data_IF_008769380903
#
_entry.id   IF_008769380903
#
_cell.length_a   1.000
_cell.length_b   1.000
_cell.length_c   1.000
_cell.angle_alpha   90.00
_cell.angle_beta   90.00
_cell.angle_gamma   90.00
#
_symmetry.space_group_name_H-M   'P 1'
#
loop_
_entity.id
_entity.type
_entity.pdbx_description
1 polymer ?
#
# COMPACT_ATOMS: atom_id res chain seq x y z
N UNK A 1 -9.30 -6.44 -31.92
CA UNK A 1 -9.96 -5.87 -30.61
C UNK A 1 -11.16 -6.72 -30.17
N UNK A 2 -10.80 -7.26 -28.74
CA UNK A 2 -11.37 -8.41 -28.46
C UNK A 2 -12.27 -7.86 -27.63
N UNK A 3 -13.24 -8.91 -27.40
CA UNK A 3 -14.48 -9.01 -26.29
C UNK A 3 -13.99 -7.71 -24.71
N UNK A 4 -12.65 -8.74 -24.22
CA UNK A 4 -12.31 -7.62 -23.16
C UNK A 4 -12.21 -6.13 -23.18
N UNK A 5 -11.14 -5.92 -24.39
CA UNK A 5 -11.53 -4.27 -24.52
C UNK A 5 -12.39 -3.28 -24.28
N UNK A 6 -13.49 -4.19 -24.67
CA UNK A 6 -14.93 -3.51 -24.53
C UNK A 6 -15.16 -3.41 -22.77
N UNK A 7 -14.94 -4.31 -22.33
CA UNK A 7 -15.36 -4.70 -21.25
C UNK A 7 -14.60 -3.22 -20.38
N UNK A 8 -13.41 -3.33 -20.36
CA UNK A 8 -12.93 -2.41 -19.04
C UNK A 8 -13.36 -1.11 -20.14
N UNK A 9 -13.60 -0.71 -20.89
CA UNK A 9 -13.81 0.01 -21.70
C UNK A 9 -15.24 1.00 -21.03
N UNK A 10 -15.93 -0.25 -21.00
CA UNK A 10 -17.68 -0.07 -20.45
C UNK A 10 -17.68 0.23 -18.87
N UNK A 11 -16.86 -0.96 -18.01
CA UNK A 11 -17.22 -0.74 -16.28
C UNK A 11 -16.32 0.50 -16.08
N UNK A 12 -15.03 0.89 -16.96
CA UNK A 12 -14.40 2.54 -16.71
C UNK A 12 -15.76 3.31 -17.12
N UNK A 13 -16.09 3.95 -18.14
CA UNK A 13 -16.97 4.69 -18.25
C UNK A 13 -18.62 4.36 -17.47
N UNK A 14 -18.85 3.16 -16.55
CA UNK A 14 -20.03 3.48 -15.99
C UNK A 14 -19.27 3.67 -14.65
N UNK A 15 -18.21 3.54 -14.25
CA UNK A 15 -17.69 4.31 -13.26
C UNK A 15 -17.60 5.75 -13.08
N UNK A 16 -17.07 6.19 -13.97
CA UNK A 16 -17.14 7.43 -14.46
C UNK A 16 -18.47 8.42 -14.58
N UNK A 17 -19.62 7.92 -14.93
CA UNK A 17 -20.65 8.18 -14.76
C UNK A 17 -21.36 7.94 -13.66
N UNK A 18 -21.24 7.05 -12.82
CA UNK A 18 -21.50 6.63 -11.13
C UNK A 18 -21.35 7.66 -10.04
N UNK A 19 -19.71 8.23 -10.56
CA UNK A 19 -18.98 8.71 -9.71
C UNK A 19 -19.55 10.25 -9.87
N UNK A 20 -19.97 10.74 -11.46
CA UNK A 20 -20.64 11.93 -12.12
C UNK A 20 -22.08 11.69 -10.62
N UNK A 21 -22.86 10.98 -11.00
CA UNK A 21 -24.22 10.89 -10.45
C UNK A 21 -23.88 10.39 -8.96
N UNK A 22 -22.86 10.15 -8.26
CA UNK A 22 -22.76 10.39 -7.03
C UNK A 22 -22.46 11.45 -6.63
N UNK A 23 -21.31 12.66 -7.20
CA UNK A 23 -21.22 13.77 -7.05
C UNK A 23 -22.56 14.61 -6.99
N UNK A 24 -23.26 14.41 -7.80
CA UNK A 24 -24.57 15.45 -8.15
C UNK A 24 -25.55 14.86 -7.05
N UNK A 25 -25.74 13.29 -6.48
CA UNK A 25 -26.55 13.05 -5.61
C UNK A 25 -26.07 13.55 -3.99
N UNK A 26 -25.03 13.51 -3.95
CA UNK A 26 -24.28 14.45 -3.01
C UNK A 26 -24.26 15.37 -2.56
N UNK A 27 -24.25 16.63 -3.60
CA UNK A 27 -25.00 17.81 -3.54
C UNK A 27 -26.19 17.87 -3.67
N UNK A 28 -27.03 17.41 -3.79
CA UNK A 28 -28.64 16.49 -3.73
C UNK A 28 -28.99 16.41 -2.14
N UNK A 29 -28.29 15.33 -1.65
CA UNK A 29 -28.38 15.30 -0.58
C UNK A 29 -28.14 16.19 0.52
N UNK A 30 -27.17 17.14 0.66
CA UNK A 30 -26.54 17.98 1.29
C UNK A 30 -27.37 19.27 0.90
N UNK A 31 -28.21 19.75 0.06
CA UNK A 31 -29.35 20.36 0.05
C UNK A 31 -30.55 20.09 0.62
N UNK A 32 -31.13 18.79 0.60
CA UNK A 32 -32.26 17.80 1.27
C UNK A 32 -31.78 18.33 2.43
N UNK A 33 -30.39 17.75 3.55
CA UNK A 33 -30.28 17.37 5.04
C UNK A 33 -30.74 18.91 5.53
N UNK A 34 -30.38 20.16 4.95
CA UNK A 34 -30.39 21.41 4.94
C UNK A 34 -31.97 22.05 4.84
N UNK A 35 -32.82 21.03 4.25
CA UNK A 35 -34.31 21.33 4.16
C UNK A 35 -34.95 20.36 5.37
N UNK A 36 -34.41 19.26 5.87
CA UNK A 36 -35.03 18.93 6.65
C UNK A 36 -35.19 19.24 7.77
N UNK A 37 -33.84 19.70 8.54
CA UNK A 37 -33.99 20.28 9.96
C UNK A 37 -34.62 20.86 10.53
N UNK A 38 -35.45 22.04 9.65
CA UNK A 38 -36.26 22.84 9.70
C UNK A 38 -38.02 22.05 10.27
N UNK A 39 -38.35 21.16 10.24
CA UNK A 39 -39.20 20.47 10.73
C UNK A 39 -39.50 19.03 10.97
N UNK A 40 -39.34 18.71 12.37
CA UNK A 40 -39.88 17.88 13.47
C UNK A 40 -39.31 17.63 15.30
N UNK A 41 -39.95 18.35 15.87
CA UNK A 41 -39.89 17.70 17.36
C UNK A 41 -41.76 17.37 17.48
N UNK A 42 -41.81 16.33 17.71
CA UNK A 42 -43.11 15.79 17.99
C UNK A 42 -43.34 14.33 17.40
N UNK A 43 -43.49 13.26 18.01
CA UNK A 43 -44.52 12.30 18.34
C UNK A 43 -43.74 11.16 19.06
N UNK A 44 -43.30 10.76 20.37
CA UNK A 44 -43.45 9.50 21.51
C UNK A 44 -44.55 8.52 21.01
N UNK A 45 -43.95 7.23 21.07
CA UNK A 45 -43.95 5.93 22.36
C UNK A 45 -45.64 4.80 21.20
N UNK A 46 -45.28 3.51 21.55
CA UNK A 46 -45.48 2.81 22.14
C UNK A 46 -45.67 1.34 21.29
N UNK A 47 -44.45 0.11 22.66
CA UNK A 47 -44.78 -1.24 22.84
C UNK A 47 -45.15 -2.24 21.73
N UNK A 48 -45.14 -2.86 21.78
CA UNK A 48 -45.16 -4.94 22.13
C UNK A 48 -44.53 -5.49 21.05
N UNK A 49 -44.18 -6.60 22.41
CA UNK A 49 -43.44 -7.86 22.07
C UNK A 49 -44.47 -8.54 21.22
N UNK A 50 -44.14 -10.00 20.88
CA UNK A 50 -44.27 -11.43 21.03
C UNK A 50 -43.19 -12.44 20.53
N UNK A 51 -42.90 -13.22 21.27
CA UNK A 51 -42.81 -14.49 20.72
C UNK A 51 -43.49 -15.45 20.31
N UNK A 52 -43.52 -16.49 19.15
CA UNK A 52 -44.04 -17.73 19.46
C UNK A 52 -42.93 -18.62 18.53
N UNK A 53 -42.64 -20.06 19.13
CA UNK A 53 -42.03 -20.96 18.97
C UNK A 53 -43.03 -21.88 18.19
N UNK A 54 -42.40 -22.85 17.07
CA UNK A 54 -43.55 -24.48 17.44
C UNK A 54 -42.33 -25.04 15.94
N UNK A 55 -41.66 -26.02 15.70
CA UNK A 55 -41.37 -27.27 15.98
C UNK A 55 -42.46 -27.97 14.91
N UNK A 56 -41.74 -29.09 14.01
CA UNK A 56 -42.63 -30.62 13.73
C UNK A 56 -41.87 -30.75 12.56
N UNK A 57 -41.16 -31.66 11.80
CA UNK A 57 -41.09 -33.40 11.93
C UNK A 57 -42.20 -33.13 10.52
N UNK A 58 -41.63 -33.81 8.93
CA UNK A 58 -41.80 -35.62 8.89
C UNK A 58 -41.48 -35.65 7.34
N UNK A 59 -40.71 -36.63 7.48
CA UNK A 59 -40.22 -37.29 6.12
C UNK A 59 -41.56 -38.14 5.09
N UNK A 60 -40.96 -38.36 4.12
CA UNK A 60 -41.31 -39.45 3.40
C UNK A 60 -40.82 -39.82 2.07
N UNK A 61 -40.26 -40.70 2.09
CA UNK A 61 -39.59 -41.63 0.47
C UNK A 61 -40.60 -41.58 -0.53
N UNK A 62 -40.23 -41.63 -2.31
CA UNK A 62 -40.24 -42.87 -2.54
C UNK A 62 -39.38 -42.95 -4.08
N UNK A 63 -38.72 -43.37 -4.19
CA UNK A 63 -38.62 -44.44 -5.40
C UNK A 63 -38.73 -43.61 -6.75
N UNK A 64 -37.36 -44.13 -7.75
CA UNK A 64 -37.02 -44.70 -8.81
C UNK A 64 -37.67 -44.21 -9.91
N UNK A 65 -37.48 -43.82 -11.24
CA UNK A 65 -36.99 -44.09 -12.49
C UNK A 65 -35.69 -44.10 -13.14
N UNK A 66 -34.78 -44.83 -13.61
CA UNK A 66 -33.78 -44.96 -14.56
C UNK A 66 -33.86 -44.18 -16.23
N UNK A 67 -32.77 -43.79 -16.44
CA UNK A 67 -32.88 -43.69 -18.04
C UNK A 67 -31.47 -43.05 -17.89
N UNK A 68 -30.51 -44.24 -18.23
CA UNK A 68 -28.84 -43.74 -19.27
C UNK A 68 -29.06 -43.01 -20.01
N UNK A 69 -28.02 -41.73 -20.10
CA UNK A 69 -27.69 -40.86 -21.21
C UNK A 69 -25.98 -40.24 -20.46
N UNK A 70 -25.39 -41.25 -21.47
CA UNK A 70 -24.01 -41.03 -21.51
C UNK A 70 -22.93 -39.87 -21.22
N UNK A 71 -22.12 -40.39 -20.47
CA UNK A 71 -21.00 -39.51 -19.89
C UNK A 71 -20.38 -38.48 -20.56
N UNK A 72 -20.35 -37.29 -20.04
CA UNK A 72 -19.49 -36.11 -20.40
C UNK A 72 -18.81 -36.52 -18.63
N UNK A 73 -17.09 -36.53 -18.82
CA UNK A 73 -16.69 -36.23 -17.29
C UNK A 73 -16.34 -35.01 -17.05
N UNK A 74 -17.47 -34.65 -16.12
CA UNK A 74 -17.80 -33.23 -14.95
C UNK A 74 -17.45 -34.34 -14.00
N UNK A 75 -15.89 -33.68 -13.38
CA UNK A 75 -15.29 -33.91 -12.02
C UNK A 75 -16.11 -33.42 -10.82
N UNK A 76 -16.91 -33.95 -10.41
CA UNK A 76 -17.46 -33.82 -9.45
C UNK A 76 -16.64 -34.30 -8.22
N UNK A 77 -15.45 -32.90 -8.30
CA UNK A 77 -14.93 -32.45 -6.56
C UNK A 77 -15.46 -31.50 -6.51
N UNK A 78 -15.50 -31.40 -4.62
CA UNK A 78 -16.18 -30.37 -3.91
C UNK A 78 -14.99 -28.77 -4.20
N UNK A 79 -15.67 -27.70 -4.64
CA UNK A 79 -14.85 -26.89 -5.21
C UNK A 79 -14.10 -26.19 -4.07
N UNK A 80 -12.72 -26.17 -4.50
CA UNK A 80 -11.63 -25.82 -3.79
C UNK A 80 -11.44 -24.66 -2.77
N UNK A 81 -11.67 -24.43 -1.63
CA UNK A 81 -11.81 -22.54 -1.37
C UNK A 81 -10.22 -22.59 -0.72
N UNK A 82 -9.46 -21.09 -1.64
CA UNK A 82 -8.30 -20.96 -0.32
C UNK A 82 -8.86 -19.10 0.09
N UNK A 83 -7.78 -19.53 0.82
CA UNK A 83 -8.09 -17.92 1.74
C UNK A 83 -6.82 -16.79 1.42
N UNK A 84 -7.08 -15.64 1.07
CA UNK A 84 -5.93 -14.77 1.37
C UNK A 84 -6.42 -13.40 2.02
N UNK A 85 -5.32 -13.51 2.65
CA UNK A 85 -5.47 -12.03 3.70
C UNK A 85 -4.83 -11.14 3.12
N UNK A 86 -5.84 -10.12 2.88
CA UNK A 86 -5.26 -8.27 2.61
C UNK A 86 -5.69 -7.34 3.06
N UNK A 87 -4.50 -6.44 3.56
CA UNK A 87 -4.70 -5.10 4.21
C UNK A 87 -5.53 -4.13 4.09
N UNK A 88 -6.35 -4.22 3.37
CA UNK A 88 -6.93 -2.98 2.44
C UNK A 88 -8.52 -3.84 2.40
N UNK A 89 -9.39 -2.45 2.19
CA UNK A 89 -10.85 -3.13 2.14
C UNK A 89 -11.49 -3.37 0.35
N UNK A 90 -11.45 -3.99 0.02
CA UNK A 90 -11.69 -4.57 -1.48
C UNK A 90 -13.26 -3.80 -1.88
N UNK A 91 -13.99 -3.48 -1.00
CA UNK A 91 -15.10 -3.02 -1.41
C UNK A 91 -15.23 -1.50 -1.49
N UNK A 92 -13.61 -0.79 -1.17
CA UNK A 92 -13.45 0.69 -0.91
C UNK A 92 -13.61 0.69 -2.74
N UNK A 93 -14.23 1.85 -2.74
CA UNK A 93 -14.45 2.39 -4.58
C UNK A 93 -13.99 3.67 -4.81
N UNK A 94 -12.59 3.96 -4.11
CA UNK A 94 -12.07 5.67 -4.21
C UNK A 94 -10.49 5.22 -4.61
N UNK A 95 -10.10 4.06 -3.78
CA UNK A 95 -8.17 3.74 -4.47
C UNK A 95 -8.66 2.36 -5.80
N UNK A 96 -8.11 3.20 -6.89
CA UNK A 96 -7.81 1.95 -8.30
C UNK A 96 -7.15 1.07 -7.72
N UNK A 97 -6.63 0.91 -7.27
CA UNK A 97 -5.03 -0.21 -6.98
C UNK A 97 -6.81 -1.45 -6.36
N UNK A 98 -6.88 -1.05 -5.05
CA UNK A 98 -8.02 -2.28 -4.36
C UNK A 98 -8.87 -2.82 -5.41
N UNK A 99 -9.53 -1.47 -6.19
CA UNK A 99 -10.49 -1.98 -7.50
C UNK A 99 -10.02 -3.35 -8.27
N UNK A 100 -8.71 -2.64 -8.67
CA UNK A 100 -7.75 -3.52 -9.55
C UNK A 100 -7.63 -5.00 -9.01
N UNK A 101 -7.12 -5.05 -7.40
CA UNK A 101 -7.35 -6.68 -6.68
C UNK A 101 -8.51 -6.83 -6.57
N UNK A 102 -9.48 -6.14 -6.13
CA UNK A 102 -10.73 -7.36 -6.54
C UNK A 102 -11.56 -7.61 -7.99
N UNK A 103 -10.97 -6.90 -8.95
CA UNK A 103 -11.05 -7.39 -10.27
C UNK A 103 -10.48 -8.64 -10.46
N UNK A 104 -9.29 -8.70 -9.92
CA UNK A 104 -8.37 -10.21 -9.99
C UNK A 104 -9.03 -11.42 -8.97
N UNK A 105 -10.16 -11.07 -8.22
CA UNK A 105 -10.49 -11.89 -7.22
C UNK A 105 -11.57 -12.39 -7.90
N UNK A 106 -12.50 -11.38 -8.88
CA UNK A 106 -13.81 -11.79 -9.29
C UNK A 106 -13.59 -12.94 -10.68
N UNK A 107 -12.52 -11.92 -11.22
CA UNK A 107 -11.47 -12.86 -12.24
C UNK A 107 -11.51 -14.22 -12.47
N UNK A 108 -10.93 -14.20 -11.05
CA UNK A 108 -10.51 -15.45 -10.73
C UNK A 108 -11.58 -16.86 -10.12
N UNK A 109 -12.33 -16.42 -9.66
CA UNK A 109 -13.68 -17.32 -9.28
C UNK A 109 -14.48 -17.54 -10.01
N UNK A 110 -14.17 -16.52 -11.55
CA UNK A 110 -15.18 -17.25 -12.38
C UNK A 110 -14.49 -17.83 -13.35
N UNK A 111 -12.52 -17.35 -14.22
CA UNK A 111 -12.63 -18.24 -14.64
C UNK A 111 -12.09 -19.56 -14.18
N UNK A 112 -12.09 -20.05 -12.91
CA UNK A 112 -11.82 -21.14 -11.84
C UNK A 112 -13.11 -21.84 -11.27
N UNK A 113 -13.94 -21.38 -11.46
CA UNK A 113 -15.59 -21.98 -11.08
C UNK A 113 -15.61 -23.62 -11.19
N UNK A 114 -16.21 -23.93 -10.17
CA UNK A 114 -16.26 -25.28 -10.13
C UNK A 114 -14.81 -26.34 -9.91
N UNK A 115 -13.67 -25.47 -9.72
CA UNK A 115 -12.33 -26.25 -9.28
C UNK A 115 -12.31 -25.56 -8.57
N UNK A 116 -11.69 -23.93 -8.13
CA UNK A 116 -11.01 -23.14 -7.13
C UNK A 116 -11.58 -21.83 -6.91
N UNK A 117 -11.92 -21.46 -5.59
CA UNK A 117 -12.58 -20.23 -5.53
C UNK A 117 -11.80 -19.51 -4.11
N UNK A 118 -11.32 -18.13 -4.61
CA UNK A 118 -10.75 -17.60 -3.35
C UNK A 118 -11.84 -16.60 -2.74
N UNK A 119 -11.63 -16.67 -1.27
CA UNK A 119 -12.27 -15.84 -0.21
C UNK A 119 -11.34 -14.78 0.29
N UNK A 120 -11.31 -13.53 -0.12
CA UNK A 120 -10.47 -12.61 0.78
C UNK A 120 -10.83 -12.34 1.90
N UNK A 121 -9.89 -12.56 2.85
CA UNK A 121 -9.87 -11.72 4.19
C UNK A 121 -9.72 -10.40 4.15
N UNK A 122 -10.56 -9.38 4.54
CA UNK A 122 -9.70 -7.96 5.01
C UNK A 122 -9.55 -7.30 6.42
N UNK A 123 -8.68 -6.47 6.50
CA UNK A 123 -8.43 -5.89 7.58
C UNK A 123 -7.99 -4.32 7.45
N UNK A 124 -7.43 -3.33 8.11
CA UNK A 124 -7.07 -2.12 7.55
C UNK A 124 -5.43 -2.01 7.73
N UNK A 125 -4.77 -1.61 7.33
CA UNK A 125 -3.54 -1.52 7.50
C UNK A 125 -2.94 -1.66 8.70
N UNK A 126 -3.44 -0.76 9.46
CA UNK A 126 -3.21 -0.63 10.92
C UNK A 126 -3.03 -2.03 11.82
N UNK A 127 -4.04 -2.33 11.88
CA UNK A 127 -4.27 -3.94 12.33
C UNK A 127 -4.01 -5.14 11.60
N UNK A 128 -3.75 -5.34 10.76
CA UNK A 128 -2.95 -6.46 9.52
C UNK A 128 -1.93 -6.91 10.58
N UNK A 129 -0.86 -6.55 10.63
CA UNK A 129 0.29 -7.04 11.28
C UNK A 129 -0.06 -7.92 12.34
N UNK A 130 -0.69 -7.60 13.40
CA UNK A 130 -1.13 -8.12 14.89
C UNK A 130 -2.41 -9.42 14.07
N UNK A 131 -3.09 -9.31 13.20
CA UNK A 131 -4.39 -10.34 12.95
C UNK A 131 -2.91 -11.46 12.43
N UNK A 132 -2.40 -10.77 11.40
CA UNK A 132 -1.57 -11.75 10.89
C UNK A 132 -0.24 -12.97 12.19
N UNK A 133 0.07 -11.92 12.63
CA UNK A 133 0.70 -12.91 14.19
C UNK A 133 0.09 -13.46 15.03
N UNK A 134 -1.21 -13.31 14.92
CA UNK A 134 -2.38 -13.75 15.77
C UNK A 134 -2.72 -15.36 14.97
N UNK A 135 -2.89 -15.55 13.71
CA UNK A 135 -2.92 -16.62 12.79
C UNK A 135 -2.02 -17.60 12.78
N UNK A 136 -0.87 -16.81 12.74
CA UNK A 136 0.72 -17.91 12.28
C UNK A 136 1.33 -18.07 13.82
N UNK A 137 0.52 -17.57 14.99
CA UNK A 137 0.68 -18.23 16.55
C UNK A 137 -0.19 -19.39 16.56
N UNK A 138 -0.97 -19.24 16.06
CA UNK A 138 -2.66 -20.11 16.37
C UNK A 138 -2.20 -21.64 15.06
N UNK A 139 -1.53 -21.36 14.64
CA UNK A 139 -1.30 -22.34 12.98
C UNK A 139 -2.01 -22.04 12.21
N UNK A 140 -3.07 -21.47 12.20
CA UNK A 140 -3.94 -20.78 11.33
C UNK A 140 -3.84 -20.05 10.03
N UNK A 141 -2.49 -20.35 9.58
CA UNK A 141 -1.86 -19.52 8.31
C UNK A 141 -3.16 -19.28 7.42
N UNK A 142 -3.72 -18.15 6.82
CA UNK A 142 -4.41 -17.95 5.58
C UNK A 142 -3.31 -18.80 4.23
N UNK A 143 -4.22 -19.76 3.51
CA UNK A 143 -3.35 -20.27 2.08
C UNK A 143 -2.41 -18.90 1.17
N UNK A 144 -2.87 -17.89 1.47
CA UNK A 144 -2.16 -16.19 0.43
C UNK A 144 -2.46 -15.23 1.97
N UNK A 145 -1.16 -15.08 1.57
CA UNK A 145 -1.00 -13.26 2.61
C UNK A 145 -0.94 -12.48 1.93
N UNK A 146 -0.58 -11.17 1.89
CA UNK A 146 0.09 -9.90 1.60
C UNK A 146 1.27 -9.64 2.37
N UNK A 147 2.24 -9.23 2.12
CA UNK A 147 3.65 -9.08 3.13
C UNK A 147 4.77 -8.22 2.38
N UNK A 148 4.81 -7.20 3.40
CA UNK A 148 5.93 -6.41 2.97
C UNK A 148 7.67 -7.30 2.94
N UNK A 149 8.35 -6.61 2.26
CA UNK A 149 9.56 -7.64 2.36
C UNK A 149 10.52 -6.79 3.32
N UNK A 150 11.71 -7.99 4.13
CA UNK A 150 12.26 -7.12 5.15
C UNK A 150 12.14 -8.13 6.25
N UNK A 151 12.34 -6.96 7.70
CA UNK A 151 11.94 -7.61 8.75
C UNK A 151 10.52 -8.84 8.94
N UNK A 152 9.57 -8.00 8.09
CA UNK A 152 8.21 -8.63 8.27
C UNK A 152 8.12 -9.79 7.68
N UNK A 153 8.63 -10.01 6.53
CA UNK A 153 8.55 -11.49 6.09
C UNK A 153 9.90 -12.54 6.67
N UNK A 154 10.98 -11.62 7.08
CA UNK A 154 11.87 -12.18 7.79
C UNK A 154 11.35 -13.37 9.07
N UNK A 155 10.43 -12.54 9.57
CA UNK A 155 9.47 -12.96 11.16
C UNK A 155 8.82 -14.25 10.51
N UNK A 156 8.15 -14.00 9.54
CA UNK A 156 7.07 -15.32 8.75
C UNK A 156 7.91 -16.79 8.39
N UNK A 157 9.24 -16.17 7.32
CA UNK A 157 10.21 -17.06 7.31
C UNK A 157 10.76 -18.05 8.27
N UNK A 158 10.99 -17.10 9.33
CA UNK A 158 11.66 -18.26 10.49
C UNK A 158 10.77 -18.93 11.80
N UNK A 159 9.61 -18.35 11.10
CA UNK A 159 8.42 -19.02 11.83
C UNK A 159 7.52 -20.29 11.24
N UNK A 160 8.65 -20.52 9.92
CA UNK A 160 8.02 -21.37 8.98
C UNK A 160 6.63 -21.27 8.58
N UNK A 161 6.14 -19.70 8.37
CA UNK A 161 4.53 -19.84 8.11
C UNK A 161 4.32 -19.73 6.67
N UNK A 162 6.02 -19.06 5.78
CA UNK A 162 5.85 -19.40 4.25
C UNK A 162 6.76 -20.17 3.88
N UNK A 163 6.27 -20.78 2.05
CA UNK A 163 6.83 -21.53 1.41
C UNK A 163 7.66 -21.20 0.70
N UNK A 164 8.52 -22.34 0.43
CA UNK A 164 9.41 -21.77 -0.35
C UNK A 164 9.05 -22.17 -1.86
N UNK A 165 9.26 -21.34 -2.68
CA UNK A 165 8.70 -20.55 -4.18
C UNK A 165 10.02 -20.82 -5.22
N UNK A 166 11.21 -21.30 -4.36
CA UNK A 166 12.15 -21.89 -5.91
C UNK A 166 11.98 -22.40 -6.40
N UNK A 167 11.73 -23.67 -6.19
CA UNK A 167 11.70 -24.87 -7.23
C UNK A 167 10.18 -24.57 -8.24
N UNK A 168 9.09 -24.26 -7.43
CA UNK A 168 8.04 -23.92 -8.11
C UNK A 168 8.56 -22.74 -9.49
N UNK A 169 9.03 -21.62 -9.18
CA UNK A 169 9.14 -20.54 -10.25
C UNK A 169 10.28 -21.32 -11.03
N UNK A 170 10.90 -21.49 -10.61
CA UNK A 170 12.66 -21.78 -11.22
C UNK A 170 12.59 -22.80 -12.33
N UNK A 171 11.84 -24.08 -12.10
CA UNK A 171 11.99 -25.23 -12.84
C UNK A 171 10.81 -25.32 -13.29
N UNK A 172 9.30 -25.55 -12.37
CA UNK A 172 7.85 -26.10 -12.59
C UNK A 172 7.05 -24.58 -13.82
N UNK A 173 7.51 -23.39 -13.00
CA UNK A 173 6.75 -22.24 -13.86
C UNK A 173 7.75 -21.27 -14.26
N UNK A 174 9.04 -21.97 -14.77
CA UNK A 174 9.88 -20.83 -15.59
C UNK A 174 9.75 -19.72 -16.64
N UNK A 175 8.71 -20.11 -17.36
CA UNK A 175 8.04 -19.45 -18.30
C UNK A 175 7.78 -18.18 -17.49
N UNK A 176 6.81 -18.21 -16.57
CA UNK A 176 5.89 -17.42 -15.87
C UNK A 176 6.76 -16.53 -14.86
N UNK A 177 7.88 -17.17 -14.18
CA UNK A 177 9.29 -16.53 -13.62
C UNK A 177 9.93 -15.81 -14.19
N UNK A 178 10.31 -16.38 -15.83
CA UNK A 178 11.09 -15.62 -17.03
C UNK A 178 10.48 -13.90 -17.40
N UNK A 179 9.18 -13.75 -16.83
CA UNK A 179 8.22 -12.75 -17.04
C UNK A 179 8.52 -11.42 -16.32
N UNK A 180 9.34 -11.49 -15.02
CA UNK A 180 9.33 -11.07 -13.91
C UNK A 180 10.79 -9.70 -14.07
N UNK A 181 10.58 -8.52 -13.82
CA UNK A 181 11.48 -7.49 -14.13
C UNK A 181 13.13 -7.96 -13.78
N UNK A 182 14.50 -7.51 -13.81
CA UNK A 182 15.39 -8.46 -13.22
C UNK A 182 15.91 -7.32 -11.84
N UNK A 183 16.11 -8.76 -10.75
CA UNK A 183 16.36 -8.33 -9.58
C UNK A 183 15.27 -7.93 -8.82
N UNK A 184 14.21 -8.40 -9.27
CA UNK A 184 12.88 -7.83 -8.10
C UNK A 184 12.54 -8.35 -7.42
N UNK A 185 13.08 -9.85 -6.89
CA UNK A 185 12.82 -10.91 -6.15
C UNK A 185 14.29 -10.94 -5.28
N UNK A 186 15.37 -9.76 -4.77
CA UNK A 186 16.53 -9.65 -4.30
C UNK A 186 16.03 -9.91 -2.85
N UNK A 187 15.02 -8.74 -2.60
CA UNK A 187 14.37 -8.34 -1.26
C UNK A 187 13.36 -9.60 -0.69
N UNK A 188 13.17 -10.46 -1.49
CA UNK A 188 11.99 -11.88 -1.31
C UNK A 188 12.40 -13.07 -1.43
N UNK A 189 14.36 -13.03 -1.20
CA UNK A 189 14.90 -14.15 -1.36
C UNK A 189 15.93 -14.55 -0.02
N UNK A 190 15.66 -15.39 0.72
CA UNK A 190 16.06 -15.82 1.81
C UNK A 190 17.04 -17.10 2.11
N UNK A 191 18.24 -16.99 1.98
CA UNK A 191 19.35 -18.02 2.02
C UNK A 191 19.11 -18.89 1.07
N UNK A 192 18.73 -18.20 -0.62
CA UNK A 192 18.72 -18.72 -1.45
C UNK A 192 17.57 -19.40 -2.25
N UNK A 193 16.45 -19.40 -1.04
CA UNK A 193 15.02 -19.28 -1.15
C UNK A 193 14.03 -18.12 -1.67
N UNK A 194 13.29 -18.08 -2.46
CA UNK A 194 12.18 -17.48 -2.65
C UNK A 194 11.26 -17.67 -2.23
N UNK A 195 10.61 -16.69 -1.02
CA UNK A 195 9.79 -16.69 -0.24
C UNK A 195 8.66 -16.19 -0.77
N UNK A 196 8.58 -15.27 -1.26
CA UNK A 196 7.04 -14.43 -1.77
C UNK A 196 7.36 -14.38 -3.54
N UNK A 197 5.79 -13.84 -3.89
CA UNK A 197 5.81 -13.31 -5.28
C UNK A 197 5.43 -11.75 -5.47
N UNK A 198 6.21 -10.83 -5.71
CA UNK A 198 5.77 -9.75 -6.08
C UNK A 198 4.56 -9.64 -6.79
N UNK A 199 3.74 -8.06 -6.58
CA UNK A 199 2.83 -8.37 -7.31
C UNK A 199 2.82 -6.22 -8.02
N UNK A 200 3.41 -5.98 -7.52
CA UNK A 200 3.73 -4.31 -8.02
C UNK A 200 4.72 -3.26 -7.76
N UNK A 201 5.31 -2.99 -7.91
CA UNK A 201 6.67 -1.51 -7.71
C UNK A 201 6.35 -0.50 -7.34
N UNK A 202 6.61 -0.18 -6.50
CA UNK A 202 6.68 1.40 -6.09
C UNK A 202 7.48 2.42 -5.32
N UNK A 203 7.48 3.67 -6.03
CA UNK A 203 8.94 4.46 -5.49
C UNK A 203 8.02 5.73 -4.65
N UNK A 204 8.64 5.72 -3.68
CA UNK A 204 8.49 7.11 -3.07
C UNK A 204 9.15 8.54 -3.26
N UNK A 205 8.36 9.50 -3.66
CA UNK A 205 8.77 11.14 -3.72
C UNK A 205 7.54 12.18 -3.10
N UNK A 206 7.75 13.02 -3.73
CA UNK A 206 6.98 14.07 -3.51
C UNK A 206 5.99 14.53 -4.45
N UNK A 207 4.59 14.66 -4.15
CA UNK A 207 3.75 14.64 -4.70
C UNK A 207 3.53 16.62 -4.94
N UNK A 208 2.95 17.14 -5.44
CA UNK A 208 2.84 18.75 -5.64
C UNK A 208 1.71 19.09 -6.19
N UNK A 209 0.88 20.48 -5.78
CA UNK A 209 0.07 20.71 -6.61
C UNK A 209 0.49 21.94 -7.69
N UNK A 210 0.75 21.91 -8.49
CA UNK A 210 1.41 22.89 -9.87
C UNK A 210 0.77 24.22 -9.91
N UNK A 211 -0.36 24.60 -9.62
CA UNK A 211 -1.66 25.62 -9.51
C UNK A 211 -0.91 26.39 -8.25
N UNK A 212 -0.71 25.72 -7.10
CA UNK A 212 -0.54 26.31 -5.63
C UNK A 212 0.74 27.01 -5.97
N UNK A 213 1.18 25.93 -6.84
CA UNK A 213 2.99 26.38 -6.82
C UNK A 213 2.98 27.66 -7.98
N UNK A 214 2.61 27.42 -8.60
CA UNK A 214 2.42 28.72 -9.68
C UNK A 214 1.61 30.33 -9.11
N UNK A 215 0.87 29.83 -7.88
CA UNK A 215 -0.06 31.19 -7.93
C UNK A 215 0.97 31.63 -6.65
N UNK A 216 1.52 31.26 -5.80
CA UNK A 216 2.51 31.28 -4.70
C UNK A 216 3.91 31.85 -5.66
N UNK A 217 4.61 31.56 -6.82
CA UNK A 217 5.30 31.93 -7.41
C UNK A 217 6.83 31.18 -7.05
N UNK A 218 6.48 29.70 -6.68
CA UNK A 218 7.87 29.03 -5.90
C UNK A 218 8.14 27.90 -7.19
N UNK A 219 9.17 27.68 -7.09
CA UNK A 219 9.71 26.47 -8.11
C UNK A 219 9.99 25.12 -7.26
N UNK A 220 10.06 23.75 -7.97
CA UNK A 220 10.36 22.82 -7.46
C UNK A 220 11.58 22.90 -6.59
N UNK A 221 11.78 22.66 -5.27
CA UNK A 221 12.94 22.56 -4.78
C UNK A 221 13.87 21.34 -5.11
N UNK A 222 15.46 21.42 -5.24
CA UNK A 222 16.25 20.91 -5.46
C UNK A 222 17.14 19.91 -4.43
N UNK A 223 16.75 21.07 -3.36
CA UNK A 223 17.77 20.99 -2.12
C UNK A 223 16.67 21.05 -0.72
N UNK A 224 17.37 20.66 0.48
CA UNK A 224 16.23 20.92 1.16
C UNK A 224 16.24 22.40 2.10
N UNK A 225 17.19 22.79 1.86
CA UNK A 225 16.87 24.21 2.23
C UNK A 225 16.31 25.22 1.26
N UNK A 226 15.75 24.91 0.07
CA UNK A 226 14.72 25.40 -0.98
C UNK A 226 13.91 24.66 -0.51
N UNK A 227 13.40 23.69 0.02
CA UNK A 227 12.25 22.88 0.25
C UNK A 227 11.80 23.59 1.30
N UNK A 228 12.27 23.98 2.31
CA UNK A 228 12.42 25.07 3.57
C UNK A 228 11.75 26.41 3.36
N UNK A 229 12.38 27.24 2.00
CA UNK A 229 12.33 28.22 1.54
C UNK A 229 11.14 28.31 0.63
N UNK A 230 10.40 26.79 -0.32
CA UNK A 230 9.06 27.06 -0.94
C UNK A 230 7.88 26.61 0.58
N UNK A 231 8.28 25.87 1.35
CA UNK A 231 7.37 25.91 2.45
C UNK A 231 7.25 27.01 3.40
N UNK A 232 7.83 28.00 3.08
CA UNK A 232 7.76 29.17 3.99
C UNK A 232 6.93 30.03 3.30
N UNK A 233 7.03 30.34 1.96
CA UNK A 233 6.21 31.09 1.06
C UNK A 233 4.79 30.73 0.69
N UNK A 234 4.45 29.12 0.58
CA UNK A 234 3.12 28.26 0.68
C UNK A 234 2.89 28.85 1.78
N UNK A 235 3.21 28.66 3.20
CA UNK A 235 2.41 29.04 4.47
C UNK A 235 1.94 30.41 4.90
N UNK A 236 2.78 30.89 3.82
CA UNK A 236 2.67 33.04 4.28
C UNK A 236 1.34 33.07 3.29
N UNK A 237 1.36 32.26 2.19
CA UNK A 237 -0.27 32.54 1.10
C UNK A 237 -1.16 32.04 1.90
N UNK A 238 -0.73 30.97 3.32
CA UNK A 238 -2.37 30.75 3.54
C UNK A 238 -2.98 29.15 3.30
N UNK A 239 -1.56 28.33 2.95
CA UNK A 239 -1.87 27.25 2.20
C UNK A 239 -0.92 26.15 3.32
N UNK A 240 -1.48 24.69 3.54
CA UNK A 240 -0.26 23.99 4.07
C UNK A 240 0.71 23.46 3.37
N UNK A 241 1.61 23.95 3.98
CA UNK A 241 2.88 23.64 2.57
C UNK A 241 3.09 22.03 2.46
N UNK A 242 2.63 21.37 3.45
CA UNK A 242 3.29 19.40 3.36
C UNK A 242 1.96 19.12 4.05
N UNK A 243 1.15 17.94 3.24
CA UNK A 243 0.44 16.78 4.08
C UNK A 243 1.12 16.01 4.17
N UNK A 244 0.62 15.02 5.63
CA UNK A 244 1.70 14.30 6.05
C UNK A 244 0.65 13.32 7.50
N UNK A 245 0.88 12.44 7.69
CA UNK A 245 0.50 11.86 8.57
C UNK A 245 0.93 11.24 10.04
N UNK A 246 1.04 11.36 11.05
CA UNK A 246 1.31 11.24 12.32
C UNK A 246 0.86 9.67 12.68
N UNK A 247 -0.66 10.07 12.84
CA UNK A 247 -1.13 8.85 13.06
C UNK A 247 -0.94 7.40 12.42
N UNK A 248 -0.34 8.14 11.50
CA UNK A 248 -0.01 6.54 10.64
C UNK A 248 1.39 6.56 10.59
N UNK A 249 2.46 6.21 11.45
CA UNK A 249 3.83 6.31 12.03
C UNK A 249 4.95 6.23 10.80
N UNK A 250 4.82 5.32 10.25
CA UNK A 250 5.58 4.91 8.69
C UNK A 250 5.93 6.22 7.68
N UNK A 251 4.57 6.41 7.61
CA UNK A 251 4.93 8.05 6.57
C UNK A 251 5.82 9.24 7.15
N UNK A 252 6.12 9.25 8.86
CA UNK A 252 6.77 10.10 9.19
C UNK A 252 8.30 9.00 9.25
N UNK A 253 8.30 8.31 9.47
CA UNK A 253 9.48 6.74 9.21
C UNK A 253 10.00 7.37 7.55
N UNK A 254 9.21 7.28 6.81
CA UNK A 254 9.63 7.55 5.46
C UNK A 254 10.55 8.88 5.34
N UNK A 255 9.85 9.91 5.70
CA UNK A 255 10.57 10.81 5.69
C UNK A 255 11.47 11.39 6.28
N UNK A 256 11.58 10.76 7.72
CA UNK A 256 12.95 10.69 8.55
C UNK A 256 13.90 9.57 7.89
N UNK A 257 13.75 8.68 7.28
CA UNK A 257 14.59 7.59 6.21
C UNK A 257 15.16 8.22 4.77
N UNK A 258 14.26 9.21 4.50
CA UNK A 258 15.00 10.06 3.51
C UNK A 258 15.68 11.14 3.92
N UNK A 259 15.86 11.43 5.19
CA UNK A 259 16.47 12.52 5.93
C UNK A 259 18.10 11.78 6.13
N UNK A 260 17.76 10.93 6.52
CA UNK A 260 19.00 10.02 7.01
C UNK A 260 19.88 9.28 5.50
N UNK A 261 19.22 8.91 4.49
CA UNK A 261 19.89 8.51 3.44
C UNK A 261 20.16 9.92 2.81
N UNK A 262 19.75 11.11 3.37
CA UNK A 262 20.50 12.09 2.18
C UNK A 262 21.61 12.63 3.07
N UNK A 263 21.64 12.05 4.60
CA UNK A 263 22.62 12.87 5.29
C UNK A 263 24.02 12.06 5.07
N UNK A 264 24.28 10.80 5.06
CA UNK A 264 25.06 9.62 5.29
C UNK A 264 25.22 8.71 3.80
N UNK A 265 24.00 8.63 3.08
CA UNK A 265 23.76 7.37 2.25
C UNK A 265 23.21 6.11 2.71
N UNK A 266 23.67 4.78 1.74
CA UNK A 266 23.70 3.63 2.36
C UNK A 266 24.54 3.35 3.59
N UNK A 267 25.59 4.13 3.39
CA UNK A 267 26.87 3.71 5.18
C UNK A 267 26.11 4.04 6.13
N UNK A 268 24.91 4.70 5.87
CA UNK A 268 24.46 4.69 7.16
C UNK A 268 23.59 3.26 7.88
N UNK A 269 22.53 3.08 6.79
CA UNK A 269 21.51 1.90 7.14
C UNK A 269 22.32 0.56 7.21
N UNK A 270 23.36 0.41 6.32
CA UNK A 270 24.53 -0.79 5.99
C UNK A 270 25.13 -0.42 7.55
N UNK A 271 26.16 0.62 8.15
CA UNK A 271 26.58 0.61 9.53
C UNK A 271 25.72 0.00 10.49
N UNK A 272 24.46 0.67 10.60
CA UNK A 272 23.48 0.29 11.58
C UNK A 272 23.51 -1.12 11.89
N UNK A 273 23.41 -1.81 10.55
CA UNK A 273 22.67 -3.60 10.78
C UNK A 273 24.09 -4.07 11.06
N UNK A 274 25.59 -3.45 10.61
CA UNK A 274 26.76 -4.34 10.56
C UNK A 274 26.89 -3.74 12.15
N UNK A 275 26.52 -2.98 12.77
CA UNK A 275 26.81 -2.76 14.14
C UNK A 275 28.06 -1.50 13.96
N UNK A 276 28.48 -1.45 13.20
CA UNK A 276 30.40 -0.12 13.07
C UNK A 276 29.11 1.33 13.15
N UNK A 277 27.87 2.00 13.16
CA UNK A 277 27.57 3.06 13.06
C UNK A 277 27.18 2.97 14.67
N UNK A 278 26.67 4.06 15.09
CA UNK A 278 25.55 4.26 16.24
C UNK A 278 24.71 5.29 15.79
N UNK A 279 23.19 4.79 16.40
CA UNK A 279 21.89 5.54 16.36
C UNK A 279 21.92 7.15 16.59
N UNK A 280 23.36 7.27 17.76
CA UNK A 280 23.40 8.73 18.42
C UNK A 280 24.58 9.44 17.67
N UNK A 281 25.31 8.97 16.00
CA UNK A 281 25.96 9.88 15.54
C UNK A 281 25.48 10.91 14.57
N UNK A 282 26.32 11.32 14.33
CA UNK A 282 25.62 13.06 13.79
C UNK A 282 25.20 13.02 12.83
N UNK A 283 25.23 12.17 11.73
CA UNK A 283 24.47 11.91 10.44
C UNK A 283 23.01 11.81 10.96
N UNK A 284 22.48 10.81 12.30
CA UNK A 284 21.08 10.44 12.59
C UNK A 284 20.54 11.73 13.39
N UNK A 285 21.23 12.60 14.27
CA UNK A 285 20.79 13.66 14.97
C UNK A 285 20.34 14.61 13.93
N UNK A 286 21.67 14.82 12.43
CA UNK A 286 20.95 16.15 12.17
C UNK A 286 19.97 15.26 10.74
N UNK A 287 19.59 14.65 10.76
CA UNK A 287 18.45 14.17 9.40
C UNK A 287 16.88 14.59 10.98
N UNK A 288 17.49 14.03 12.07
CA UNK A 288 15.99 14.28 13.55
C UNK A 288 15.77 15.56 13.47
N UNK A 289 16.86 16.45 13.12
CA UNK A 289 16.58 18.52 13.28
C UNK A 289 16.15 18.54 12.53
N UNK A 290 16.21 17.94 11.57
CA UNK A 290 15.93 18.92 10.07
C UNK A 290 14.33 18.32 10.62
N UNK A 291 13.82 17.05 10.13
CA UNK A 291 12.74 16.23 10.72
C UNK A 291 11.64 17.30 11.54
N UNK A 292 12.51 17.56 12.19
CA UNK A 292 12.03 18.60 13.24
C UNK A 292 11.48 19.71 12.66
N UNK A 293 12.89 20.30 12.24
CA UNK A 293 12.21 21.72 11.20
C UNK A 293 11.30 21.81 10.09
N UNK A 294 11.19 20.96 9.66
CA UNK A 294 10.37 20.59 8.10
C UNK A 294 8.96 20.05 9.14
N UNK A 295 8.90 19.72 10.30
CA UNK A 295 7.29 19.50 10.77
C UNK A 295 7.30 20.39 11.14
N UNK A 296 7.32 21.85 11.45
CA UNK A 296 6.53 23.15 11.36
C UNK A 296 5.57 23.41 10.14
N UNK A 297 6.02 22.83 9.05
CA UNK A 297 5.28 23.06 8.11
C UNK A 297 4.17 21.80 7.54
N UNK A 298 3.69 20.86 8.55
CA UNK A 298 2.66 19.98 7.95
C UNK A 298 1.23 20.85 8.39
N UNK A 299 0.29 20.27 7.92
CA UNK A 299 -0.77 20.89 8.43
C UNK A 299 -1.28 20.61 9.74
N UNK A 300 -2.28 21.23 10.16
CA UNK A 300 -2.47 21.29 12.07
C UNK A 300 -2.67 20.00 12.38
N UNK A 301 -3.99 19.06 11.69
CA UNK A 301 -4.34 18.19 11.97
C UNK A 301 -3.23 17.08 11.97
N UNK A 302 -2.29 16.74 11.22
CA UNK A 302 -1.14 16.38 11.05
C UNK A 302 -1.03 14.80 12.05
N UNK A 303 -0.83 15.44 13.62
CA UNK A 303 -0.82 14.59 14.46
C UNK A 303 -2.11 13.42 14.95
N UNK A 304 -3.43 13.82 14.47
CA UNK A 304 -4.50 12.81 14.72
C UNK A 304 -4.76 12.29 13.09
N UNK A 305 -4.30 12.29 11.95
CA UNK A 305 -4.60 12.36 10.63
C UNK A 305 -4.07 10.78 10.55
N UNK A 306 -4.74 10.38 9.83
CA UNK A 306 -4.80 8.67 9.25
C UNK A 306 -4.40 8.82 7.66
N UNK A 307 -3.22 8.06 7.31
CA UNK A 307 -2.30 8.15 5.70
C UNK A 307 -3.93 8.64 5.06
N UNK A 308 -4.65 8.15 4.88
CA UNK A 308 -5.69 8.31 3.68
C UNK A 308 -6.19 9.84 3.59
N UNK A 309 -6.83 10.22 5.23
CA UNK A 309 -6.93 11.49 5.64
C UNK A 309 -6.21 12.47 4.93
N UNK A 310 -4.79 12.55 5.39
CA UNK A 310 -3.35 13.43 4.78
C UNK A 310 -3.38 13.02 3.52
N UNK A 311 -3.61 12.22 2.38
CA UNK A 311 -3.67 12.28 0.95
C UNK A 311 -5.05 13.15 0.63
N UNK A 312 -6.06 13.22 1.55
CA UNK A 312 -7.03 13.86 0.75
C UNK A 312 -7.01 15.58 1.30
N UNK A 313 -6.39 15.71 1.86
CA UNK A 313 -5.97 16.94 2.47
C UNK A 313 -5.20 17.69 0.79
N UNK A 314 -3.98 17.03 0.41
CA UNK A 314 -3.36 16.88 -0.73
C UNK A 314 -4.51 16.96 -2.18
N UNK A 315 -5.30 16.17 -2.30
CA UNK A 315 -5.82 16.06 -3.55
C UNK A 315 -7.25 16.79 -3.40
N UNK A 316 -7.56 17.52 -2.36
CA UNK A 316 -8.58 18.53 -2.02
C UNK A 316 -7.85 20.27 -2.24
N UNK A 317 -6.46 20.06 -2.59
CA UNK A 317 -5.91 21.54 -2.45
C UNK A 317 -5.86 22.16 -1.14
N UNK A 318 -5.96 21.56 -0.38
CA UNK A 318 -5.75 22.31 1.16
C UNK A 318 -4.00 22.47 1.48
N UNK A 319 -3.58 21.31 0.55
CA UNK A 319 -2.22 21.03 1.25
C UNK A 319 -1.15 21.39 -0.46
N UNK A 320 -0.20 21.85 -0.24
CA UNK A 320 0.83 22.34 -1.62
C UNK A 320 1.39 20.95 -1.90
N UNK A 321 2.05 20.18 -1.18
CA UNK A 321 2.81 18.76 -1.44
C UNK A 321 2.01 17.71 -0.70
N UNK A 322 2.64 16.54 -1.02
CA UNK A 322 2.52 15.16 0.06
C UNK A 322 3.27 13.95 -0.68
N UNK A 323 4.29 13.93 0.75
CA UNK A 323 5.57 12.75 0.59
C UNK A 323 4.72 11.22 0.72
N UNK A 324 4.80 10.55 -0.33
CA UNK A 324 4.07 9.46 -0.65
C UNK A 324 5.08 9.22 -1.82
N UNK A 325 4.29 7.47 -1.76
CA UNK A 325 4.68 6.46 -2.95
C UNK A 325 3.88 6.82 -4.12
N UNK A 326 4.23 6.34 -5.18
CA UNK A 326 3.13 6.07 -6.47
C UNK A 326 2.07 4.82 -5.88
N UNK A 327 1.87 3.94 -4.69
CA UNK A 327 0.57 3.55 -4.23
C UNK A 327 -0.66 4.69 -4.22
N UNK A 328 0.15 6.44 -3.98
CA UNK A 328 -0.95 7.10 -4.00
C UNK A 328 -2.06 7.76 -4.76
N UNK A 329 -1.27 7.13 -5.87
CA UNK A 329 -1.57 7.89 -7.33
C UNK A 329 -3.16 7.02 -7.61
N UNK A 330 -3.61 5.88 -7.32
CA UNK A 330 -4.91 5.61 -7.25
C UNK A 330 -6.04 5.86 -6.56
N UNK A 331 -5.68 6.46 -5.26
CA UNK A 331 -6.44 7.28 -4.19
C UNK A 331 -6.74 9.02 -4.39
N UNK A 332 -5.47 9.45 -5.10
CA UNK A 332 -5.52 10.84 -5.69
C UNK A 332 -6.62 10.53 -6.79
N UNK A 333 -6.54 10.36 -7.80
CA UNK A 333 -6.84 9.82 -8.93
C UNK A 333 -8.65 9.70 -9.24
N UNK A 334 -8.49 8.61 -7.93
CA UNK A 334 -9.66 7.60 -7.82
C UNK A 334 -10.75 8.46 -7.58
N UNK A 335 -10.16 9.48 -6.31
CA UNK A 335 -11.22 10.05 -5.11
C UNK A 335 -11.40 11.67 -5.93
N UNK A 336 -10.98 12.22 -6.60
CA UNK A 336 -10.33 13.45 -7.52
C UNK A 336 -9.80 13.20 -8.60
N UNK A 337 -10.35 12.69 -9.85
CA UNK A 337 -10.13 12.77 -11.31
C UNK A 337 -9.44 14.27 -11.80
N UNK A 338 -9.79 15.14 -11.83
CA UNK A 338 -9.68 16.63 -12.04
C UNK A 338 -8.62 16.80 -11.48
N UNK A 339 -8.08 16.68 -10.48
CA UNK A 339 -6.59 16.82 -10.12
C UNK A 339 -5.38 16.31 -10.39
N UNK A 340 -5.45 15.05 -11.11
CA UNK A 340 -4.51 14.45 -11.89
C UNK A 340 -3.80 16.13 -12.55
N UNK A 341 -4.73 16.63 -13.65
CA UNK A 341 -3.90 17.72 -14.62
C UNK A 341 -2.95 18.36 -13.79
N UNK A 342 -3.35 18.76 -12.19
CA UNK A 342 -2.69 19.90 -11.19
C UNK A 342 -1.42 18.74 -10.68
N UNK A 343 -1.21 17.70 -10.58
CA UNK A 343 -0.38 16.67 -10.16
C UNK A 343 0.63 17.14 -10.26
N UNK A 344 1.57 17.63 -10.05
CA UNK A 344 3.48 17.24 -10.71
C UNK A 344 3.76 16.36 -9.21
N UNK A 345 5.14 15.58 -9.64
CA UNK A 345 5.78 14.93 -8.82
C UNK A 345 7.86 15.43 -8.71
N UNK A 346 8.22 15.18 -7.80
CA UNK A 346 9.53 14.96 -7.94
C UNK A 346 9.86 14.40 -6.76
N UNK A 347 11.28 14.20 -7.23
CA UNK A 347 12.16 13.45 -6.06
C UNK A 347 12.56 14.39 -4.49
N UNK A 348 12.72 13.15 -3.62
CA UNK A 348 12.78 14.01 -2.36
C UNK A 348 14.38 15.15 -2.38
N UNK A 349 14.29 15.84 -2.14
CA UNK A 349 15.31 16.87 -2.15
C UNK A 349 16.53 16.42 -1.55
N UNK A 350 18.22 16.40 -2.18
CA UNK A 350 19.36 16.93 -1.57
C UNK A 350 19.29 16.92 -0.03
N UNK A 351 20.32 17.89 0.45
CA UNK A 351 20.94 17.61 1.62
C UNK A 351 22.20 18.51 0.86
N UNK A 352 22.94 19.80 0.96
CA UNK A 352 23.81 20.35 0.65
C UNK A 352 25.16 19.99 1.12
N UNK A 353 25.90 19.07 1.09
CA UNK A 353 27.19 18.38 1.42
C UNK A 353 27.11 17.07 2.19
N UNK A 354 25.82 16.85 1.96
CA UNK A 354 25.48 15.47 2.40
C UNK A 354 25.98 14.14 0.84
N UNK A 355 24.73 13.43 1.30
CA UNK A 355 24.58 11.98 0.34
C UNK A 355 24.21 12.31 -1.14
N UNK A 356 24.43 11.29 -2.18
CA UNK A 356 23.77 11.42 -3.37
C UNK A 356 22.20 11.20 -3.16
N UNK A 357 21.71 13.02 -4.09
CA UNK A 357 19.84 12.89 -3.79
C UNK A 357 19.56 11.75 -4.90
N UNK A 358 20.08 11.41 -5.59
CA UNK A 358 19.24 10.34 -6.64
C UNK A 358 18.92 9.42 -6.25
N UNK A 359 19.14 8.99 -5.09
CA UNK A 359 18.59 7.77 -4.25
C UNK A 359 17.30 7.72 -4.12
N UNK A 360 16.44 6.34 -4.19
CA UNK A 360 14.61 6.66 -4.38
C UNK A 360 14.52 5.33 -3.06
N UNK A 361 13.72 5.56 -2.04
CA UNK A 361 12.64 4.69 -1.41
C UNK A 361 12.52 4.24 -2.46
N UNK A 362 11.94 2.50 -2.06
CA UNK A 362 11.29 1.73 -3.29
C UNK A 362 10.80 0.56 -2.68
N UNK A 363 9.74 0.21 -2.93
CA UNK A 363 8.91 -1.33 -1.77
C UNK A 363 8.69 -2.61 -3.53
N UNK A 364 8.26 -3.35 -3.05
CA UNK A 364 7.07 -4.15 -3.67
C UNK A 364 6.20 -4.55 -2.30
N UNK A 365 4.93 -4.74 -3.03
CA UNK A 365 3.61 -5.59 -2.38
C UNK A 365 4.19 -7.00 -2.94
N UNK A 366 3.77 -7.72 -1.48
CA UNK A 366 4.36 -9.66 -2.29
C UNK A 366 2.91 -9.94 -1.58
N UNK A 367 2.78 -11.73 -2.18
CA UNK A 367 2.11 -12.26 -1.85
C UNK A 367 3.06 -13.68 -1.19
N UNK A 368 2.97 -13.88 0.18
CA UNK A 368 3.09 -15.05 0.43
C UNK A 368 2.33 -16.29 0.27
N UNK A 369 2.63 -17.56 -0.01
CA UNK A 369 2.13 -19.01 -0.01
C UNK A 369 2.44 -19.45 1.46
N UNK A 370 1.00 -19.73 2.56
CA UNK A 370 1.22 -20.49 3.08
C UNK A 370 2.18 -22.05 3.30
N UNK A 371 3.51 -22.33 4.24
CA UNK A 371 4.01 -23.54 4.31
C UNK A 371 2.83 -24.71 4.68
N UNK A 372 1.84 -24.05 5.12
CA UNK A 372 0.86 -25.43 5.59
C UNK A 372 -0.49 -25.42 4.59
N UNK A 373 -0.84 -24.76 3.65
CA UNK A 373 -1.55 -24.82 2.75
C UNK A 373 -2.04 -26.11 2.01
N UNK A 374 -2.80 -26.63 1.97
CA UNK A 374 -3.30 -28.06 1.17
C UNK A 374 -3.60 -27.97 -0.34
N UNK A 375 -3.65 -26.71 -0.69
CA UNK A 375 -3.72 -26.16 -2.26
C UNK A 375 -3.25 -25.37 -2.88
N UNK A 376 -1.88 -26.16 -2.95
CA UNK A 376 -0.40 -25.00 -3.50
C UNK A 376 -0.79 -24.57 -4.72
N UNK A 377 -1.58 -25.78 -5.51
CA UNK A 377 -1.84 -25.11 -7.22
C UNK A 377 -2.75 -24.06 -7.45
N UNK A 378 -4.24 -24.22 -6.18
CA UNK A 378 -4.75 -22.83 -6.71
C UNK A 378 -4.16 -21.57 -6.03
N UNK A 379 -3.15 -21.02 -5.03
CA UNK A 379 -2.64 -20.41 -4.61
C UNK A 379 -1.62 -19.98 -5.84
N UNK A 380 -0.95 -20.87 -6.11
CA UNK A 380 -0.43 -20.61 -7.65
C UNK A 380 -0.72 -19.91 -8.74
N UNK A 381 -2.19 -20.47 -8.99
CA UNK A 381 -2.83 -19.94 -10.20
C UNK A 381 -3.03 -18.40 -9.54
N UNK A 382 -3.89 -18.55 -8.44
CA UNK A 382 -3.99 -16.92 -7.93
C UNK A 382 -2.50 -16.30 -8.17
N UNK A 383 -1.41 -16.44 -7.33
CA UNK A 383 -0.80 -15.53 -7.72
C UNK A 383 -0.01 -15.67 -9.29
N UNK A 384 -0.35 -15.90 -10.37
CA UNK A 384 -0.04 -15.76 -11.73
C UNK A 384 -1.53 -14.95 -12.29
N UNK A 385 -2.55 -15.19 -11.71
CA UNK A 385 -3.38 -14.00 -12.15
C UNK A 385 -3.14 -12.59 -11.95
N UNK A 386 -2.17 -13.00 -10.46
CA UNK A 386 -2.13 -11.09 -9.82
C UNK A 386 -1.16 -10.67 -10.89
N UNK A 387 -0.25 -11.53 -11.88
CA UNK A 387 1.21 -11.31 -12.30
C UNK A 387 0.51 -11.33 -13.93
N UNK A 388 -0.11 -11.67 -14.56
CA UNK A 388 -1.01 -11.78 -15.83
C UNK A 388 -0.81 -10.43 -16.61
N UNK A 389 -0.69 -10.22 -17.82
CA UNK A 389 -0.83 -9.35 -18.21
C UNK A 389 -1.59 -8.37 -18.57
N UNK A 390 -3.32 -8.35 -17.93
CA UNK A 390 -4.25 -8.18 -17.49
C UNK A 390 -4.10 -7.24 -16.43
N UNK A 391 -3.98 -8.15 -15.41
CA UNK A 391 -3.49 -7.57 -13.85
C UNK A 391 -2.35 -6.56 -14.23
N UNK A 392 -1.38 -6.67 -14.87
CA UNK A 392 0.09 -5.61 -14.74
C UNK A 392 -0.48 -4.77 -15.81
N UNK A 393 -1.14 -4.66 -16.66
CA UNK A 393 -1.82 -2.87 -17.50
C UNK A 393 -2.49 -2.64 -16.68
N UNK A 394 -3.45 -3.37 -16.00
CA UNK A 394 -4.39 -2.28 -15.15
C UNK A 394 -3.71 -1.30 -14.29
N UNK A 395 -2.76 -2.30 -13.60
CA UNK A 395 -1.64 -1.82 -11.92
C UNK A 395 -1.12 -0.26 -12.95
N UNK A 396 -0.44 -0.48 -14.10
CA UNK A 396 -0.11 0.63 -14.90
C UNK A 396 -0.84 1.56 -15.37
N UNK A 397 -2.04 1.32 -16.05
CA UNK A 397 -2.54 2.27 -16.86
C UNK A 397 -3.55 3.03 -16.08
N UNK A 398 -4.31 2.14 -14.97
CA UNK A 398 -4.95 3.22 -13.95
C UNK A 398 -4.42 3.03 -12.67
N UNK A 399 -3.81 1.69 -11.95
CA UNK A 399 -3.67 1.90 -10.84
C UNK A 399 -2.73 3.10 -10.48
N UNK A 400 -1.99 3.17 -11.14
CA UNK A 400 -0.55 4.29 -11.37
C UNK A 400 0.62 4.15 -10.71
N UNK A 401 0.91 2.25 -10.76
CA UNK A 401 1.71 1.55 -9.88
C UNK A 401 2.74 0.93 -10.75
N UNK A 402 3.89 0.83 -10.65
CA UNK A 402 4.68 -0.09 -11.49
C UNK A 402 4.77 -1.56 -11.93
N UNK A 403 4.40 -1.99 -12.89
CA UNK A 403 4.07 -3.62 -12.97
C UNK A 403 5.55 -4.38 -12.73
N UNK A 404 5.67 -5.29 -12.04
CA UNK A 404 6.66 -6.54 -11.59
C UNK A 404 6.91 -7.28 -12.72
N UNK A 405 5.80 -7.64 -13.84
CA UNK A 405 6.59 -7.72 -15.04
C UNK A 405 7.01 -7.06 -16.30
N UNK A 406 7.68 -7.67 -16.98
CA UNK A 406 8.26 -7.16 -18.11
C UNK A 406 6.94 -6.97 -19.45
N UNK A 407 5.72 -6.49 -18.77
CA UNK A 407 4.88 -6.04 -19.76
C UNK A 407 4.71 -4.90 -20.37
N UNK A 408 4.21 -4.63 -22.04
CA UNK A 408 3.94 -3.54 -22.65
C UNK A 408 2.42 -2.92 -22.33
N UNK A 409 2.82 -1.71 -21.80
CA UNK A 409 1.02 -1.03 -21.59
C UNK A 409 1.20 0.40 -22.32
N UNK A 410 0.17 0.89 -22.42
CA UNK A 410 0.03 2.14 -23.18
C UNK A 410 0.12 3.23 -22.29
N UNK A 411 1.83 3.65 -22.18
CA UNK A 411 1.96 5.01 -21.46
C UNK A 411 0.64 6.32 -21.83
N UNK A 412 -0.14 6.47 -23.04
CA UNK A 412 -0.63 7.32 -22.73
C UNK A 412 -2.23 6.83 -22.12
N UNK A 413 -2.82 5.83 -21.53
CA UNK A 413 -3.37 5.69 -20.80
C UNK A 413 -3.11 5.87 -19.09
N UNK A 414 -1.91 5.47 -18.69
CA UNK A 414 -0.95 5.49 -17.52
C UNK A 414 -1.01 7.24 -16.92
N UNK A 415 -1.69 7.25 -15.77
CA UNK A 415 -1.68 8.58 -14.65
C UNK A 415 -0.61 9.48 -14.99
N UNK A 416 -0.72 10.51 -15.34
CA UNK A 416 0.47 11.19 -15.54
C UNK A 416 1.82 11.47 -14.44
N UNK A 417 1.24 11.06 -13.34
CA UNK A 417 2.20 10.80 -12.30
C UNK A 417 3.37 9.48 -12.27
N UNK A 418 2.98 8.60 -12.58
CA UNK A 418 3.40 7.61 -13.15
C UNK A 418 4.70 8.05 -14.18
N UNK A 419 4.27 8.58 -15.19
CA UNK A 419 5.15 9.14 -16.36
C UNK A 419 6.17 9.89 -15.73
N UNK A 420 6.13 10.71 -14.96
CA UNK A 420 6.95 11.68 -13.90
C UNK A 420 8.05 10.70 -12.99
N UNK A 421 7.72 9.91 -11.91
CA UNK A 421 7.94 8.52 -11.69
C UNK A 421 9.04 7.61 -12.06
N UNK A 422 8.48 7.29 -13.95
CA UNK A 422 9.82 6.50 -14.23
C UNK A 422 10.75 7.57 -14.80
N UNK A 423 10.44 8.62 -15.01
CA UNK A 423 11.58 9.67 -15.80
C UNK A 423 12.18 9.98 -14.46
N UNK A 424 11.77 9.76 -13.22
CA UNK A 424 12.59 10.03 -12.10
C UNK A 424 13.52 8.87 -12.01
N UNK A 425 13.04 7.34 -11.56
CA UNK A 425 13.62 6.20 -11.75
C UNK A 425 14.73 6.33 -12.56
N UNK A 426 14.50 6.26 -14.03
CA UNK A 426 15.48 5.98 -15.22
C UNK A 426 16.83 7.02 -14.67
N UNK A 427 16.84 8.08 -13.94
CA UNK A 427 18.13 8.87 -13.54
C UNK A 427 17.87 8.68 -11.92
N UNK A 428 17.65 7.46 -11.36
CA UNK A 428 18.15 6.93 -10.05
C UNK A 428 19.65 6.62 -10.17
N UNK A 429 20.79 6.48 -9.11
CA UNK A 429 21.88 5.92 -9.16
C UNK A 429 21.92 5.01 -8.04
N UNK A 430 20.81 4.51 -7.08
CA UNK A 430 20.27 3.39 -6.51
C UNK A 430 19.24 3.69 -5.67
N UNK A 431 18.76 2.82 -5.27
CA UNK A 431 17.32 2.17 -4.28
C UNK A 431 17.57 1.81 -2.85
N UNK A 432 16.78 2.26 -2.11
CA UNK A 432 16.84 1.87 -0.76
C UNK A 432 15.24 1.12 -0.24
N UNK A 433 15.26 0.64 0.60
CA UNK A 433 14.14 0.34 0.80
C UNK A 433 13.66 0.80 2.32
N UNK A 434 12.20 1.17 2.85
CA UNK A 434 11.66 1.90 3.75
C UNK A 434 13.08 1.43 4.84
N UNK A 435 13.30 2.30 6.13
CA UNK A 435 13.61 1.61 7.10
C UNK A 435 13.63 1.22 7.95
N UNK A 436 12.38 1.18 8.34
CA UNK A 436 11.69 0.26 9.43
C UNK A 436 11.77 -1.59 8.54
N UNK A 437 11.25 -1.30 7.15
CA UNK A 437 11.50 -2.32 6.01
C UNK A 437 13.46 -3.17 6.05
N UNK A 438 13.84 -2.57 6.17
CA UNK A 438 15.48 -2.44 6.27
C UNK A 438 16.61 -2.65 7.78
N UNK A 439 15.87 -2.20 8.68
CA UNK A 439 16.43 -2.74 10.28
C UNK A 439 16.20 -3.93 10.37
N UNK A 440 17.16 -4.40 11.53
CA UNK A 440 17.23 -5.92 11.85
C UNK A 440 16.03 -6.72 12.32
N UNK A 441 14.82 -6.45 12.36
CA UNK A 441 13.72 -6.47 13.18
C UNK A 441 12.65 -5.85 13.37
N UNK A 442 11.34 -6.25 13.04
CA UNK A 442 9.90 -5.27 12.59
C UNK A 442 10.20 -4.45 14.66
N UNK A 443 10.60 -5.13 15.81
CA UNK A 443 10.66 -4.23 16.75
C UNK A 443 11.40 -2.69 16.33
N UNK A 444 12.73 -2.62 15.95
CA UNK A 444 13.71 -1.11 15.59
C UNK A 444 12.82 -0.74 14.58
N UNK A 445 12.34 -1.17 13.64
CA UNK A 445 12.08 -0.28 12.71
C UNK A 445 10.46 -0.01 13.18
N UNK A 446 9.59 -0.17 13.93
CA UNK A 446 8.90 0.64 15.12
C UNK A 446 9.30 1.54 15.66
N UNK A 447 10.28 1.28 16.18
CA UNK A 447 11.04 2.31 17.07
C UNK A 447 11.45 3.58 16.31
N UNK A 448 12.11 3.04 15.21
CA UNK A 448 12.01 3.71 14.21
C UNK A 448 11.39 4.92 13.95
N UNK A 449 10.11 4.48 13.39
CA UNK A 449 8.88 5.17 13.27
C UNK A 449 8.52 6.04 14.36
N UNK A 450 8.29 5.27 15.18
CA UNK A 450 7.96 6.36 16.91
C UNK A 450 8.76 7.38 16.97
N UNK A 451 10.05 7.15 16.80
CA UNK A 451 10.91 8.21 16.84
C UNK A 451 11.15 9.50 16.09
N UNK A 452 10.29 8.85 14.77
CA UNK A 452 9.67 10.68 14.29
C UNK A 452 9.00 10.98 14.09
N UNK A 453 7.81 10.34 14.86
CA UNK A 453 6.58 10.56 15.43
C UNK A 453 7.02 11.72 16.96
N UNK A 454 7.99 11.20 17.53
CA UNK A 454 8.37 11.72 19.00
C UNK A 454 8.81 13.25 18.81
N UNK A 455 9.82 12.99 17.85
CA UNK A 455 10.29 14.11 17.11
C UNK A 455 9.33 15.58 16.02
N UNK A 456 8.77 14.56 15.62
CA UNK A 456 7.30 16.17 15.08
C UNK A 456 6.72 16.27 16.29
N UNK A 457 6.08 15.72 17.15
CA UNK A 457 5.03 15.75 18.43
C UNK A 457 6.02 16.99 19.50
N UNK A 458 7.18 16.65 19.49
CA UNK A 458 8.40 16.99 20.46
C UNK A 458 7.91 16.70 21.83
N UNK A 459 8.20 15.28 21.76
CA UNK A 459 7.50 14.48 22.99
C UNK A 459 8.88 14.07 23.08
N UNK A 460 10.24 13.97 21.86
CA UNK A 460 11.23 13.98 22.66
C UNK A 460 12.33 14.84 21.89
N UNK A 461 13.29 15.35 21.66
CA UNK A 461 14.26 16.27 21.29
C UNK A 461 15.00 14.38 19.99
N UNK A 462 15.61 15.21 18.83
CA UNK A 462 15.82 14.10 18.22
C UNK A 462 17.43 13.42 18.82
N UNK A 463 18.05 14.06 20.08
CA UNK A 463 18.98 13.51 20.35
C UNK A 463 18.09 12.06 21.26
N UNK A 464 17.58 12.53 21.77
CA UNK A 464 16.10 11.50 22.40
C UNK A 464 15.99 10.62 22.09
N UNK A 465 15.18 10.62 20.83
CA UNK A 465 14.70 9.60 20.31
C UNK A 465 15.65 8.87 19.38
N UNK A 466 16.77 9.34 18.94
CA UNK A 466 17.92 8.08 18.67
C UNK A 466 18.48 7.89 19.46
N UNK A 467 18.37 8.24 20.48
CA UNK A 467 19.16 7.34 21.99
C UNK A 467 18.00 6.42 22.36
N UNK A 468 16.68 6.43 21.91
CA UNK A 468 15.67 5.19 22.42
C UNK A 468 16.17 4.04 21.19
N UNK A 469 16.21 4.35 20.11
CA UNK A 469 16.39 3.59 19.08
C UNK A 469 17.92 2.91 19.60
N UNK A 470 18.91 3.50 20.07
CA UNK A 470 20.40 2.81 20.19
C UNK A 470 20.27 2.36 21.29
N UNK A 471 18.93 2.35 22.57
CA UNK A 471 19.01 1.31 23.50
C UNK A 471 18.65 0.05 23.31
N UNK A 472 17.65 0.27 22.22
CA UNK A 472 17.28 -1.10 21.86
C UNK A 472 17.81 -1.78 21.13
N UNK A 473 18.82 -1.05 20.28
CA UNK A 473 19.69 -1.73 19.53
C UNK A 473 20.81 -2.38 20.26
N UNK A 474 21.17 -1.75 21.49
CA UNK A 474 22.40 -2.33 22.82
C UNK A 474 21.88 -3.50 23.16
N UNK A 475 20.41 -3.42 23.64
CA UNK A 475 19.95 -4.33 24.41
C UNK A 475 19.56 -5.51 23.21
N UNK A 476 19.25 -5.84 22.81
CA UNK A 476 18.21 -6.83 21.99
C UNK A 476 19.43 -7.22 20.94
N UNK A 477 20.02 -6.77 19.95
CA UNK A 477 20.69 -6.84 18.85
C UNK A 477 22.09 -6.57 19.00
N UNK A 478 22.85 -6.32 19.97
CA UNK A 478 24.49 -6.04 20.21
C UNK A 478 24.71 -6.95 21.64
N UNK A 479 23.56 -7.13 22.62
CA UNK A 479 23.73 -7.98 23.76
C UNK A 479 24.84 -6.69 24.68
N UNK A 480 24.68 -5.90 24.74
CA UNK A 480 25.67 -5.04 25.66
C UNK A 480 24.55 -4.50 26.99
#
# INVERSE_FOLDING_TARGET
MGIFDKFNIEVYNQLVERTKINGEASNMKKKLITALLATSVMSTMFSGCSVSTSTGSTATTDTSTKTESKTTDEATGEEVEITWLFWDDLEATEDLITIGYKQVIDRFNEEYKGKYHVKAITTNLAEYPAKLNALVAAGDVPDVFTCDPGPMLTQYVEAGATADLTDILQNQESEWYGTFSDGIFERLTYDGKIMAVPTCFAAACVFYNTEIFKEVGVEVPETYDQLIDVCKKIKEAGYAPISCSAGTAWCLGMIGGYLCDREGGPDNLKGINDGTLDWTSETFINAGKKLKELSQYFQESAAGDANDIATAHFYNGEAAMLVQGSWAIGQINGSNPAFEEKCGVFRFPGIEGGADPNRMIVKTDNLCMSSKTEHPEACIALMKMFTDDTSEKYIAEVGGKIPVTNVEFDVNKAPKQLSFIQDILSKTTGTLGFYNESLINTEAGDTFNNACVDIFLGTATPEEAFQKIQDHYDKKVRNK
#
